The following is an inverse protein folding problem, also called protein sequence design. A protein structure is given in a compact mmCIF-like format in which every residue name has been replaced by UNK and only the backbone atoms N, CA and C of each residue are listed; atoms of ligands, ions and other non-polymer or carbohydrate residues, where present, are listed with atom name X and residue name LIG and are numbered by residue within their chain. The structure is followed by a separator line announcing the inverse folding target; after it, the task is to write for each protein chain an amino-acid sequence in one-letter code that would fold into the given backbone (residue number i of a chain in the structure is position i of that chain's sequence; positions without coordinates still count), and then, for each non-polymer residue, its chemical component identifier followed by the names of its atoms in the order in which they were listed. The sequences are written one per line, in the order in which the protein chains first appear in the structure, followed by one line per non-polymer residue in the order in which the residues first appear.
data_IF_910056557026
#
_entry.id   IF_910056557026
#
_cell.length_a   1.000
_cell.length_b   1.000
_cell.length_c   1.000
_cell.angle_alpha   90.00
_cell.angle_beta   90.00
_cell.angle_gamma   90.00
#
_symmetry.space_group_name_H-M   'P 1'
#
loop_
_entity.id
_entity.type
_entity.pdbx_description
1 polymer ?
#
# COMPACT_ATOMS: atom_id res chain seq x y z
N UNK A 1 19.00 3.26 12.42
CA UNK A 1 18.69 2.21 11.72
C UNK A 1 19.70 1.61 11.31
N UNK A 2 19.79 2.05 11.40
CA UNK A 2 19.73 1.11 10.87
C UNK A 2 19.87 0.82 10.13
N UNK A 3 19.69 0.91 9.69
CA UNK A 3 19.59 -0.07 9.32
C UNK A 3 18.49 -0.34 8.96
N UNK A 4 18.65 -0.54 8.63
CA UNK A 4 18.26 -0.74 8.20
C UNK A 4 19.01 -1.84 7.84
N UNK A 5 19.44 -2.34 7.90
CA UNK A 5 19.66 -2.80 7.67
C UNK A 5 20.51 -4.31 8.26
N UNK A 6 20.13 -4.48 8.32
CA UNK A 6 20.32 -5.34 9.06
C UNK A 6 19.33 -6.02 8.33
N UNK A 7 18.87 -6.07 8.05
CA UNK A 7 18.82 -6.27 8.47
C UNK A 7 18.22 -6.96 8.27
N UNK A 8 17.58 -6.84 7.93
CA UNK A 8 17.13 -7.81 8.68
C UNK A 8 15.73 -8.22 8.91
N UNK A 9 15.61 -7.32 8.58
CA UNK A 9 15.12 -8.03 9.69
C UNK A 9 13.63 -7.26 10.21
N UNK A 10 12.38 -8.31 10.66
CA UNK A 10 11.43 -8.35 10.38
C UNK A 10 10.98 -6.64 12.10
N UNK A 11 12.04 -6.72 12.63
CA UNK A 11 11.90 -5.59 13.53
C UNK A 11 12.60 -4.41 12.73
N UNK A 12 13.02 -4.19 11.66
CA UNK A 12 13.25 -3.02 10.50
C UNK A 12 12.07 -2.65 10.10
N UNK A 13 11.67 -3.68 9.80
CA UNK A 13 10.30 -3.49 9.04
C UNK A 13 9.12 -2.37 9.88
N UNK A 14 9.13 -2.88 10.71
CA UNK A 14 7.96 -2.17 11.92
C UNK A 14 9.01 -1.21 12.56
N UNK A 15 10.25 -0.53 12.40
CA UNK A 15 10.99 0.84 12.71
C UNK A 15 10.68 1.65 11.36
N UNK A 16 10.24 0.69 10.27
CA UNK A 16 10.27 1.67 9.16
C UNK A 16 8.66 2.38 9.55
N UNK A 17 7.80 1.45 9.92
CA UNK A 17 6.19 2.20 9.91
C UNK A 17 6.44 3.47 11.04
N UNK A 18 6.95 2.97 12.24
CA UNK A 18 7.03 4.01 13.75
C UNK A 18 7.83 4.93 13.20
N UNK A 19 9.00 5.11 12.33
CA UNK A 19 9.64 6.10 11.83
C UNK A 19 8.27 6.83 11.15
N UNK A 20 8.09 6.49 9.72
CA UNK A 20 7.32 7.28 9.19
C UNK A 20 6.26 8.08 9.67
N UNK A 21 5.55 7.61 11.12
CA UNK A 21 4.26 7.96 11.78
C UNK A 21 5.34 8.96 12.70
N UNK A 22 6.29 9.06 13.50
CA UNK A 22 7.05 9.91 13.92
C UNK A 22 7.25 11.02 13.54
N UNK A 23 8.16 10.87 12.15
CA UNK A 23 8.33 12.19 11.27
C UNK A 23 6.98 13.04 10.29
N UNK A 24 5.83 12.01 10.84
CA UNK A 24 4.91 12.51 9.39
C UNK A 24 5.23 12.31 7.99
N UNK A 25 5.77 11.37 7.85
CA UNK A 25 6.20 11.15 6.71
C UNK A 25 5.22 9.86 5.77
N UNK A 26 4.53 9.52 6.63
CA UNK A 26 3.59 8.41 6.18
C UNK A 26 2.14 8.42 6.81
N UNK A 27 0.82 8.12 6.10
CA UNK A 27 -0.49 8.31 7.04
C UNK A 27 -1.04 6.89 6.57
N UNK A 28 -1.44 6.31 7.98
CA UNK A 28 -2.21 5.17 7.25
C UNK A 28 -3.41 4.82 7.43
N UNK A 29 -4.01 4.35 6.42
CA UNK A 29 -5.56 4.11 6.24
C UNK A 29 -5.91 2.31 7.35
N UNK A 30 -6.26 1.77 8.11
CA UNK A 30 -6.67 0.96 9.16
C UNK A 30 -7.70 0.38 8.13
N UNK A 31 -7.82 -1.50 8.31
CA UNK A 31 -8.31 -2.13 7.73
C UNK A 31 -9.76 -2.00 7.89
N UNK A 32 -10.17 -1.08 8.76
CA UNK A 32 -11.34 -1.36 9.32
C UNK A 32 -12.10 -0.29 8.49
N UNK A 33 -11.55 0.80 8.42
CA UNK A 33 -11.75 2.01 7.30
C UNK A 33 -11.58 1.85 6.21
N UNK A 34 -11.09 1.50 5.43
CA UNK A 34 -10.95 1.13 4.12
C UNK A 34 -12.09 1.08 3.23
N UNK A 35 -13.18 0.33 3.80
CA UNK A 35 -14.50 0.71 2.74
C UNK A 35 -14.93 1.90 2.82
N UNK A 36 -15.01 2.22 4.20
CA UNK A 36 -15.53 3.73 4.14
C UNK A 36 -14.86 4.64 3.17
N UNK A 37 -13.51 4.78 3.20
CA UNK A 37 -12.53 5.38 2.32
C UNK A 37 -12.59 5.67 1.02
N UNK A 38 -13.13 4.24 0.58
CA UNK A 38 -13.25 3.69 -1.32
C UNK A 38 -15.00 4.31 -0.93
N UNK A 39 -15.93 4.76 -0.06
CA UNK A 39 -17.19 4.57 -0.50
C UNK A 39 -17.11 6.08 -0.81
N UNK A 40 -15.92 6.81 -0.02
CA UNK A 40 -16.14 8.50 -0.43
C UNK A 40 -14.67 9.14 -1.93
N UNK A 41 -14.62 8.04 -2.39
CA UNK A 41 -13.90 8.00 -3.12
C UNK A 41 -12.57 7.62 -3.98
N UNK A 42 -11.62 7.33 -2.43
CA UNK A 42 -10.27 7.06 -2.74
C UNK A 42 -10.12 5.81 -3.27
N UNK A 43 -9.42 5.44 -4.36
CA UNK A 43 -8.96 4.56 -5.20
C UNK A 43 -7.73 3.26 -4.59
N UNK A 44 -8.13 2.26 -4.39
CA UNK A 44 -6.98 1.19 -3.70
C UNK A 44 -6.07 0.88 -4.73
N UNK A 45 -4.48 1.08 -4.79
CA UNK A 45 -3.46 0.54 -5.50
C UNK A 45 -3.02 -0.78 -5.05
N UNK A 46 -2.99 -1.76 -5.64
CA UNK A 46 -2.13 -2.94 -5.19
C UNK A 46 -0.78 -2.52 -6.15
N UNK A 47 -0.06 -2.23 -5.09
CA UNK A 47 1.87 -2.52 -6.17
C UNK A 47 2.26 -4.21 -6.00
N UNK A 48 1.02 -5.35 -5.86
CA UNK A 48 2.03 -6.87 -6.05
C UNK A 48 2.17 -6.92 -7.28
N UNK A 49 2.95 -7.75 -7.33
CA UNK A 49 3.00 -8.36 -8.66
C UNK A 49 1.64 -9.02 -9.65
N UNK A 50 1.65 -9.52 -10.61
CA UNK A 50 0.77 -10.61 -11.10
C UNK A 50 0.22 -11.49 -10.31
N UNK A 51 1.62 -12.44 -10.34
CA UNK A 51 1.75 -13.55 -9.48
C UNK A 51 0.89 -13.89 -8.16
N UNK A 52 1.02 -12.84 -7.45
CA UNK A 52 0.71 -12.51 -5.93
C UNK A 52 -0.81 -12.77 -6.46
N UNK A 53 -1.02 -11.81 -7.39
CA UNK A 53 -2.65 -11.56 -7.18
C UNK A 53 -3.52 -12.63 -7.61
N UNK A 54 -3.04 -13.63 -8.49
CA UNK A 54 -3.54 -14.95 -8.96
C UNK A 54 -3.73 -15.45 -7.66
N UNK A 55 -3.23 -15.47 -6.48
CA UNK A 55 -3.49 -15.97 -4.99
C UNK A 55 -4.12 -15.55 -4.16
N UNK A 56 -5.07 -14.65 -4.72
CA UNK A 56 -5.76 -13.59 -3.85
C UNK A 56 -5.58 -11.96 -3.72
N UNK A 57 -6.89 -11.12 -4.40
CA UNK A 57 -6.55 -10.03 -4.67
C UNK A 57 -7.95 -9.14 -3.86
N UNK A 58 -7.83 -7.82 -4.17
CA UNK A 58 -8.57 -6.97 -3.87
C UNK A 58 -9.60 -6.75 -4.93
N UNK A 59 -10.95 -6.66 -4.30
CA UNK A 59 -11.44 -6.56 -5.86
C UNK A 59 -11.55 -4.79 -5.78
N UNK A 60 -11.87 -4.72 -7.68
CA UNK A 60 -11.72 -3.03 -7.57
C UNK A 60 -10.52 -2.22 -7.35
N UNK A 61 -9.64 -2.91 -6.95
CA UNK A 61 -8.39 -2.53 -7.32
C UNK A 61 -7.56 -1.91 -8.55
N UNK A 62 -6.90 -0.75 -7.98
CA UNK A 62 -5.90 -0.77 -9.27
C UNK A 62 -4.88 -1.27 -9.25
N UNK A 63 -4.05 -1.99 -10.40
CA UNK A 63 -3.09 -2.92 -10.11
C UNK A 63 -1.41 -2.58 -10.96
N UNK A 64 -0.69 -2.09 -10.39
CA UNK A 64 0.51 -1.76 -11.31
C UNK A 64 1.60 -1.83 -10.06
N UNK A 65 2.31 -2.88 -10.82
CA UNK A 65 3.41 -3.95 -9.72
C UNK A 65 4.41 -2.42 -9.26
N UNK A 66 5.24 -2.74 -8.20
CA UNK A 66 6.11 -1.21 -8.10
C UNK A 66 6.97 -1.44 -8.76
N UNK A 67 7.69 -2.25 -9.83
CA UNK A 67 8.94 -2.24 -10.50
C UNK A 67 8.07 -1.82 -12.06
N UNK A 68 7.19 -1.39 -11.80
CA UNK A 68 6.69 -0.45 -13.11
C UNK A 68 5.73 0.65 -12.57
N UNK A 69 5.83 0.76 -11.48
CA UNK A 69 4.78 2.23 -10.97
C UNK A 69 5.72 3.54 -11.69
N UNK A 70 7.31 3.50 -11.29
CA UNK A 70 8.08 4.70 -11.95
C UNK A 70 7.59 5.39 -13.15
N UNK A 71 7.18 4.49 -13.99
CA UNK A 71 6.91 4.38 -15.80
C UNK A 71 5.63 4.83 -15.90
N UNK A 72 4.91 4.15 -15.28
CA UNK A 72 3.23 4.18 -14.82
C UNK A 72 2.56 5.29 -14.27
N UNK A 73 2.87 6.54 -13.59
CA UNK A 73 2.84 7.43 -12.83
C UNK A 73 1.51 8.20 -13.67
N UNK A 74 1.53 8.76 -15.18
CA UNK A 74 0.88 8.90 -15.76
C UNK A 74 -0.14 8.49 -15.65
N UNK A 75 -0.65 7.35 -15.41
CA UNK A 75 -1.74 6.43 -15.60
C UNK A 75 -2.67 6.82 -13.97
N UNK A 76 -2.21 7.84 -13.63
CA UNK A 76 -2.62 8.04 -12.06
C UNK A 76 -2.84 9.37 -12.11
N UNK A 77 -4.40 9.42 -11.64
CA UNK A 77 -4.99 10.65 -11.43
C UNK A 77 -4.54 11.92 -9.92
N UNK A 78 -4.27 13.19 -10.69
CA UNK A 78 -3.66 13.62 -8.81
C UNK A 78 -4.63 14.68 -8.75
N UNK A 79 -5.90 14.27 -9.01
CA UNK A 79 -6.98 14.88 -8.10
C UNK A 79 -7.46 13.69 -7.89
N UNK A 80 -7.09 12.77 -7.37
CA UNK A 80 -7.59 11.36 -7.10
C UNK A 80 -6.93 11.06 -5.59
N UNK A 81 -7.20 10.67 -4.32
CA UNK A 81 -6.48 10.14 -3.64
C UNK A 81 -6.70 8.57 -3.69
N UNK A 82 -5.55 8.07 -3.76
CA UNK A 82 -5.28 6.51 -3.19
C UNK A 82 -4.43 6.07 -2.37
N UNK A 83 -4.86 5.00 -1.91
CA UNK A 83 -4.73 3.83 -0.68
C UNK A 83 -3.90 3.10 -1.28
N UNK A 84 -2.95 2.82 -0.72
CA UNK A 84 -1.55 2.16 -1.97
C UNK A 84 -1.29 0.57 -0.47
N UNK A 85 -1.33 -0.59 -1.21
CA UNK A 85 -0.90 -1.76 -0.25
C UNK A 85 -0.29 -2.50 -1.08
N UNK A 86 0.20 -3.33 -0.80
CA UNK A 86 1.01 -4.80 -1.26
C UNK A 86 1.22 -5.82 -0.42
N UNK A 87 1.82 -6.74 -0.31
CA UNK A 87 1.57 -7.64 0.86
C UNK A 87 2.04 -7.29 2.61
N UNK A 88 2.93 -6.80 2.85
CA UNK A 88 3.25 -7.15 3.83
C UNK A 88 3.56 -5.05 4.37
N UNK A 89 3.69 -4.31 3.89
CA UNK A 89 3.77 -3.03 3.92
C UNK A 89 4.72 -2.16 3.83
N UNK A 90 6.08 -3.34 2.84
CA UNK A 90 7.35 -2.62 2.37
C UNK A 90 6.99 -1.79 0.93
N UNK A 91 6.75 -2.23 0.36
CA UNK A 91 6.47 -2.39 -0.88
C UNK A 91 5.48 -0.97 -1.20
N UNK A 92 4.32 -0.89 -0.53
CA UNK A 92 3.98 -0.03 -0.49
C UNK A 92 4.07 0.90 0.12
N UNK A 93 5.08 1.03 1.31
CA UNK A 93 5.59 2.40 1.88
C UNK A 93 6.42 2.80 0.29
N UNK A 94 7.58 2.44 -0.14
CA UNK A 94 8.31 2.77 -0.92
C UNK A 94 7.40 3.51 -2.26
N UNK A 95 6.40 2.76 -2.40
CA UNK A 95 5.23 3.40 -3.80
C UNK A 95 4.62 4.55 -3.05
N UNK A 96 4.53 4.52 -2.02
CA UNK A 96 3.60 5.62 -1.14
C UNK A 96 4.70 6.92 -1.08
N UNK A 97 6.25 6.74 -0.75
CA UNK A 97 7.48 7.68 -1.08
C UNK A 97 7.26 8.34 -2.73
N UNK A 98 7.15 7.57 -3.53
CA UNK A 98 7.72 7.68 -5.19
C UNK A 98 5.96 8.58 -5.45
N UNK A 99 5.03 8.32 -5.11
CA UNK A 99 3.72 9.00 -5.24
C UNK A 99 3.55 9.99 -4.69
N UNK A 100 4.08 10.38 -3.60
CA UNK A 100 4.02 11.76 -2.91
C UNK A 100 5.05 12.50 -3.48
N UNK A 101 6.10 12.18 -4.01
CA UNK A 101 7.22 13.00 -5.25
C UNK A 101 6.43 13.64 -6.03
N UNK A 102 6.11 12.79 -7.12
CA UNK A 102 4.83 12.95 -7.66
C UNK A 102 3.62 13.56 -8.01
N UNK A 103 3.60 14.00 -6.51
CA UNK A 103 2.70 15.20 -6.08
C UNK A 103 1.13 14.62 -6.14
N UNK A 104 0.75 12.67 -5.84
CA UNK A 104 -0.05 12.37 -5.76
C UNK A 104 -0.04 12.38 -4.23
N UNK A 105 -1.72 12.70 -4.47
CA UNK A 105 -2.30 12.48 -2.96
C UNK A 105 -2.47 10.42 -2.71
N UNK A 106 -1.67 9.98 -1.33
CA UNK A 106 -1.42 8.84 -0.91
C UNK A 106 -1.49 8.54 0.12
N UNK A 107 -2.41 7.44 0.72
CA UNK A 107 -1.65 6.71 2.06
C UNK A 107 -1.52 5.55 2.07
N UNK A 108 -1.34 4.63 3.10
CA UNK A 108 -0.82 3.59 3.17
C UNK A 108 -1.77 2.75 3.79
N UNK A 109 -2.46 1.41 3.46
CA UNK A 109 -3.04 0.48 4.27
C UNK A 109 -2.13 -0.25 5.27
N UNK A 110 -2.40 0.24 5.99
CA UNK A 110 -1.80 -0.98 7.46
C UNK A 110 -2.17 -2.34 7.77
N UNK A 111 -0.90 -3.01 7.41
CA UNK A 111 -1.00 -4.29 7.66
C UNK A 111 -1.35 -5.14 6.22
N UNK A 112 -1.68 -4.30 5.26
CA UNK A 112 -1.65 -4.26 3.64
C UNK A 112 -2.51 -5.80 3.59
N UNK A 113 -2.28 -6.64 2.52
CA UNK A 113 -3.44 -7.42 2.14
C UNK A 113 -3.15 -9.01 3.30
N UNK A 114 -1.81 -8.98 3.56
CA UNK A 114 -1.57 -9.95 4.87
C UNK A 114 -2.50 -9.91 5.26
N UNK A 115 -3.29 -8.70 6.04
CA UNK A 115 -3.88 -8.11 7.35
C UNK A 115 -5.78 -8.28 6.91
N UNK A 116 -5.68 -8.06 6.18
CA UNK A 116 -6.62 -7.52 5.56
C UNK A 116 -7.13 -8.79 4.74
N UNK A 117 -6.57 -10.13 4.73
CA UNK A 117 -7.07 -11.23 3.89
C UNK A 117 -7.48 -11.83 5.60
N UNK A 118 -6.81 -11.75 6.32
CA UNK A 118 -7.54 -12.55 7.48
C UNK A 118 -8.40 -11.86 8.14
N UNK A 119 -8.81 -10.90 7.71
CA UNK A 119 -10.19 -9.94 8.46
C UNK A 119 -11.39 -9.90 7.54
N UNK A 120 -11.03 -9.24 6.49
CA UNK A 120 -12.18 -9.64 5.42
C UNK A 120 -11.93 -10.39 3.80
N UNK A 121 -11.99 -11.07 4.51
CA UNK A 121 -11.50 -12.22 3.62
C UNK A 121 -12.63 -12.71 2.75
N UNK A 122 -13.98 -12.31 2.98
CA UNK A 122 -15.15 -12.20 1.78
C UNK A 122 -15.16 -10.94 0.99
N UNK A 123 -14.44 -9.97 1.23
CA UNK A 123 -14.11 -8.97 0.21
C UNK A 123 -12.87 -9.22 -0.95
N UNK A 124 -12.18 -9.67 -0.89
CA UNK A 124 -11.20 -10.46 -1.63
C UNK A 124 -11.64 -11.31 -2.84
N UNK A 125 -11.09 -11.33 -3.75
CA UNK A 125 -11.24 -11.99 -5.15
C UNK A 125 -9.95 -13.21 -5.01
N UNK A 126 -10.23 -14.67 -5.30
CA UNK A 126 -9.58 -15.59 -5.60
C UNK A 126 -8.50 -16.17 -4.25
N UNK A 127 -9.68 -15.98 -3.37
CA UNK A 127 -8.64 -16.17 -2.06
C UNK A 127 -9.29 -17.70 -1.62
#
# INVERSE_FOLDING_TARGET
APPFGSAKDPVNMLGYAAMNLVEGLSENVQWYELSNELAKGAVLLDVRNPAERANGQFKNAVSIPLNELRERLEELDKSTEYIVSCHSGLRSYIAERMLKQAGISVRNLDGAFALYRMVKPEELENV
#
